data_IF_836716972110
#
_entry.id   IF_836716972110
#
_cell.length_a   1.000
_cell.length_b   1.000
_cell.length_c   1.000
_cell.angle_alpha   90.00
_cell.angle_beta   90.00
_cell.angle_gamma   90.00
#
_symmetry.space_group_name_H-M   'P 1'
#
loop_
_entity.id
_entity.type
_entity.pdbx_description
1 polymer ?
#
# COMPACT_ATOMS: atom_id res chain seq x y z
N UNK A 1 -6.30 -11.98 -9.32
CA UNK A 1 -4.76 -11.34 -9.03
C UNK A 1 -4.57 -11.49 -7.93
N UNK A 2 -5.34 -10.22 -7.51
CA UNK A 2 -4.70 -10.05 -5.94
C UNK A 2 -4.42 -11.13 -4.75
N UNK A 3 -5.22 -11.95 -4.79
CA UNK A 3 -5.33 -13.39 -3.94
C UNK A 3 -3.97 -13.68 -4.06
N UNK A 4 -3.30 -14.43 -5.86
CA UNK A 4 -2.57 -14.94 -5.75
C UNK A 4 -0.73 -13.80 -5.62
N UNK A 5 -1.08 -12.93 -5.97
CA UNK A 5 0.39 -12.36 -5.42
C UNK A 5 -0.06 -12.07 -3.56
N UNK A 6 -0.74 -12.28 -3.03
CA UNK A 6 -0.98 -12.34 -1.36
C UNK A 6 -0.22 -14.00 -1.29
N UNK A 7 -0.61 -15.20 -2.41
CA UNK A 7 -0.30 -16.53 -1.84
C UNK A 7 1.36 -16.56 -2.15
N UNK A 8 1.41 -15.79 -2.97
CA UNK A 8 3.26 -15.65 -3.43
C UNK A 8 4.05 -15.09 -2.45
N UNK A 9 2.92 -14.04 -1.95
CA UNK A 9 4.56 -13.65 -0.86
C UNK A 9 4.39 -13.88 0.83
N UNK A 10 2.96 -14.58 0.56
CA UNK A 10 3.35 -15.72 1.74
C UNK A 10 4.08 -16.88 2.04
N UNK A 11 4.48 -17.11 0.32
CA UNK A 11 5.59 -18.11 0.32
C UNK A 11 6.63 -17.33 0.16
N UNK A 12 7.14 -16.21 0.44
CA UNK A 12 8.47 -15.21 0.60
C UNK A 12 8.60 -14.84 -1.42
N UNK A 13 7.96 -15.08 -2.07
CA UNK A 13 8.36 -14.96 -3.57
C UNK A 13 7.85 -13.73 -3.67
N UNK A 14 8.52 -12.32 -2.94
CA UNK A 14 8.28 -11.01 -3.34
C UNK A 14 8.13 -10.27 -4.64
N UNK A 15 9.06 -10.94 -5.35
CA UNK A 15 9.38 -10.46 -6.95
C UNK A 15 8.61 -10.90 -7.96
N UNK A 16 8.13 -12.07 -7.60
CA UNK A 16 6.86 -12.20 -8.67
C UNK A 16 5.81 -11.86 -8.34
N UNK A 17 5.21 -11.38 -6.71
CA UNK A 17 4.51 -10.93 -6.41
C UNK A 17 4.00 -10.04 -7.06
N UNK A 18 5.22 -9.07 -6.46
CA UNK A 18 5.27 -7.59 -7.12
C UNK A 18 5.28 -7.31 -8.65
N UNK A 19 5.42 -8.07 -9.32
CA UNK A 19 5.61 -8.25 -10.84
C UNK A 19 4.09 -8.48 -11.28
N UNK A 20 3.60 -9.48 -10.82
CA UNK A 20 1.95 -9.50 -10.75
C UNK A 20 0.82 -8.22 -10.29
N UNK A 21 1.27 -7.78 -9.49
CA UNK A 21 0.77 -6.59 -8.49
C UNK A 21 1.01 -4.99 -9.76
N UNK A 22 1.92 -5.02 -10.31
CA UNK A 22 2.45 -4.02 -11.21
C UNK A 22 1.51 -4.21 -12.54
N UNK A 23 1.49 -5.47 -13.13
CA UNK A 23 1.07 -5.70 -14.55
C UNK A 23 -0.44 -5.39 -13.92
N UNK A 24 -0.53 -6.14 -12.89
CA UNK A 24 -2.60 -5.62 -12.78
C UNK A 24 -2.77 -4.43 -12.36
N UNK A 25 -2.07 -3.47 -12.05
CA UNK A 25 -2.20 -1.88 -12.17
C UNK A 25 -2.23 -1.22 -13.06
N UNK A 26 -1.17 -1.53 -14.63
CA UNK A 26 -1.02 -1.10 -15.70
C UNK A 26 -2.64 -1.38 -16.11
N UNK A 27 -2.83 -2.96 -16.54
CA UNK A 27 -4.02 -3.52 -16.81
C UNK A 27 -5.42 -2.67 -16.18
N UNK A 28 -5.18 -2.27 -15.24
CA UNK A 28 -6.70 -1.30 -14.42
C UNK A 28 -6.72 -0.05 -14.95
N UNK A 29 -5.46 0.46 -15.10
CA UNK A 29 -5.31 2.08 -15.79
C UNK A 29 -5.90 2.06 -17.28
N UNK A 30 -5.81 0.69 -17.95
CA UNK A 30 -6.13 0.81 -19.21
C UNK A 30 -8.05 0.79 -19.45
N UNK A 31 -8.46 0.52 -18.38
CA UNK A 31 -10.00 0.22 -18.01
C UNK A 31 -10.92 1.74 -18.32
N UNK A 32 -11.64 2.25 -18.99
CA UNK A 32 -12.30 3.13 -19.16
C UNK A 32 -13.29 3.86 -17.86
N UNK A 33 -13.79 2.81 -17.61
CA UNK A 33 -14.93 2.60 -16.49
C UNK A 33 -14.46 1.89 -14.98
N UNK A 34 -13.65 1.47 -14.54
CA UNK A 34 -13.61 0.79 -13.33
C UNK A 34 -14.95 0.87 -11.92
N UNK A 35 -15.41 -0.20 -12.11
CA UNK A 35 -16.69 -0.07 -11.58
C UNK A 35 -16.60 -0.25 -10.21
N UNK A 36 -15.34 -0.71 -9.52
CA UNK A 36 -14.78 -0.60 -8.48
C UNK A 36 -13.19 0.19 -8.14
N UNK A 37 -13.54 0.88 -7.81
CA UNK A 37 -12.21 1.88 -7.20
C UNK A 37 -11.62 1.67 -6.18
N UNK A 38 -11.90 0.21 -5.30
CA UNK A 38 -11.77 -0.30 -4.20
C UNK A 38 -10.43 -1.04 -4.60
N UNK A 39 -10.74 -1.59 -5.79
CA UNK A 39 -9.65 -2.68 -6.02
C UNK A 39 -8.65 -2.24 -6.60
N UNK A 40 -8.57 -1.00 -7.28
CA UNK A 40 -7.35 -0.23 -7.18
C UNK A 40 -6.88 0.07 -6.02
N UNK A 41 -6.96 0.56 -5.27
CA UNK A 41 -7.00 0.73 -3.35
C UNK A 41 -5.76 -0.48 -3.48
N UNK A 42 -7.03 -1.53 -3.01
CA UNK A 42 -6.16 -2.91 -2.94
C UNK A 42 -5.24 -3.52 -3.78
N UNK A 43 -5.13 -3.50 -4.52
CA UNK A 43 -3.74 -3.58 -5.38
C UNK A 43 -2.82 -2.78 -5.05
N UNK A 44 -2.95 -1.33 -4.47
CA UNK A 44 -1.61 -0.49 -4.22
C UNK A 44 -1.30 -1.28 -3.03
N UNK A 45 -2.35 -0.98 -1.90
CA UNK A 45 -1.94 -1.52 -0.19
C UNK A 45 -1.29 -3.15 -0.98
N UNK A 46 -1.79 -3.64 -1.68
CA UNK A 46 -0.95 -4.90 -1.64
C UNK A 46 0.42 -4.80 -1.61
N UNK A 47 0.93 -4.19 -3.03
CA UNK A 47 2.08 -4.15 -3.34
C UNK A 47 2.75 -3.16 -2.73
N UNK A 48 2.48 -2.22 -2.01
CA UNK A 48 3.26 -1.63 -0.99
C UNK A 48 3.52 -2.32 0.23
N UNK A 49 2.97 -3.16 0.87
CA UNK A 49 3.33 -4.48 1.35
C UNK A 49 4.10 -5.19 1.05
N UNK A 50 4.24 -5.60 -0.47
CA UNK A 50 4.99 -6.46 -0.74
C UNK A 50 6.52 -6.15 -1.25
N UNK A 51 6.33 -4.77 -1.28
CA UNK A 51 7.81 -3.82 -1.88
C UNK A 51 8.23 -3.49 0.07
N UNK A 52 7.71 -3.27 0.74
CA UNK A 52 8.02 -3.36 2.11
C UNK A 52 9.38 -4.56 2.72
N UNK A 53 8.39 -5.86 2.52
CA UNK A 53 8.47 -7.38 3.01
C UNK A 53 10.16 -7.13 1.86
N UNK A 54 9.85 -7.12 0.60
CA UNK A 54 11.41 -7.21 -0.15
C UNK A 54 12.30 -6.07 0.23
N UNK A 55 11.74 -5.34 1.19
CA UNK A 55 12.95 -3.99 1.69
C UNK A 55 13.35 -2.92 0.33
N UNK A 56 12.39 -3.08 0.09
CA UNK A 56 12.19 -1.80 -1.58
C UNK A 56 11.35 -1.06 -0.89
N UNK A 57 12.37 -0.13 -0.18
CA UNK A 57 11.70 0.63 0.69
C UNK A 57 10.75 1.87 -0.30
N UNK A 58 12.09 2.77 -1.30
CA UNK A 58 11.60 3.97 -1.63
C UNK A 58 10.34 3.96 -2.61
N UNK A 59 10.56 2.69 -3.15
CA UNK A 59 9.28 2.23 -3.78
C UNK A 59 7.85 2.18 -2.92
N UNK A 60 8.09 1.33 -1.90
CA UNK A 60 7.01 1.32 -1.31
C UNK A 60 6.18 2.63 -0.35
N UNK A 61 7.42 3.14 -0.59
CA UNK A 61 6.74 4.73 0.03
C UNK A 61 6.28 5.37 -0.88
N UNK A 62 7.03 5.42 -2.19
CA UNK A 62 5.98 5.77 -3.97
C UNK A 62 4.82 5.20 -3.86
N UNK A 63 4.58 3.99 -3.60
CA UNK A 63 3.27 3.84 -3.94
C UNK A 63 2.50 3.68 -2.36
N UNK A 64 2.65 3.68 -1.00
CA UNK A 64 1.91 4.17 0.03
C UNK A 64 1.53 5.93 -0.34
N UNK A 65 1.78 6.44 -0.51
CA UNK A 65 1.63 8.04 -1.09
C UNK A 65 0.59 8.29 -1.96
N UNK A 66 0.78 6.93 -3.47
CA UNK A 66 -0.21 6.87 -4.66
C UNK A 66 -1.57 6.67 -3.21
N UNK A 67 -1.51 5.65 -2.70
CA UNK A 67 -2.62 4.78 -2.09
C UNK A 67 -3.31 5.45 -0.81
N UNK A 68 -2.27 6.88 -0.32
CA UNK A 68 -3.05 7.50 0.36
C UNK A 68 -4.04 8.86 -0.02
N UNK A 69 -3.13 9.00 -1.32
CA UNK A 69 -3.89 9.77 -2.06
C UNK A 69 -5.35 9.42 -2.50
N UNK A 70 -5.30 8.39 -3.11
CA UNK A 70 -6.26 7.65 -3.89
C UNK A 70 -7.64 7.32 -2.72
N UNK A 71 -7.17 6.63 -1.62
CA UNK A 71 -8.55 6.49 -0.33
C UNK A 71 -8.95 7.79 -0.15
N UNK A 72 -8.43 9.29 0.00
CA UNK A 72 -9.14 10.45 0.43
C UNK A 72 -9.49 10.81 -0.94
N UNK A 73 -9.23 10.63 -1.97
CA UNK A 73 -10.02 11.12 -2.71
C UNK A 73 -11.28 10.23 -3.10
N UNK A 74 -11.37 9.28 -2.84
CA UNK A 74 -12.40 8.37 -2.35
C UNK A 74 -13.24 8.78 -1.38
N UNK A 75 -12.91 9.74 -0.73
CA UNK A 75 -13.51 9.36 0.63
C UNK A 75 -13.62 8.06 1.53
N UNK A 76 -12.80 7.59 1.37
CA UNK A 76 -12.94 6.35 2.18
C UNK A 76 -11.47 5.98 3.14
N UNK A 77 -12.59 5.54 4.47
CA UNK A 77 -11.18 5.20 5.61
C UNK A 77 -10.72 3.39 4.86
N UNK A 78 -11.46 2.62 4.14
CA UNK A 78 -10.80 1.05 3.33
C UNK A 78 -9.08 1.40 3.54
N UNK A 79 -8.80 0.57 3.72
CA UNK A 79 -7.02 0.30 4.11
C UNK A 79 -6.13 1.45 3.72
N UNK A 80 -6.77 2.84 4.48
CA UNK A 80 -6.25 4.25 4.63
C UNK A 80 -5.59 3.89 5.70
N UNK A 81 -6.12 3.64 6.90
CA UNK A 81 -5.19 3.12 8.05
C UNK A 81 -3.84 2.48 7.96
N UNK A 82 -3.79 1.18 7.08
CA UNK A 82 -3.14 0.35 6.86
C UNK A 82 -1.74 1.21 5.77
N UNK A 83 -2.01 1.87 4.86
CA UNK A 83 -1.36 2.81 4.15
C UNK A 83 -0.58 3.46 5.07
N UNK A 84 -1.22 4.40 6.07
CA UNK A 84 -0.25 5.13 7.02
C UNK A 84 0.55 4.24 8.14
N UNK A 85 0.44 3.48 8.23
CA UNK A 85 1.08 2.27 9.23
C UNK A 85 2.11 1.78 8.31
N UNK A 86 1.83 1.32 7.40
CA UNK A 86 2.90 0.50 6.56
C UNK A 86 4.06 1.99 5.81
N UNK A 87 3.60 2.99 5.57
CA UNK A 87 4.58 4.29 5.52
C UNK A 87 5.15 4.95 6.48
N UNK A 88 4.43 4.72 7.92
CA UNK A 88 5.50 5.33 9.39
C UNK A 88 6.42 4.19 9.39
N UNK A 89 6.21 2.59 9.38
CA UNK A 89 7.10 1.99 9.70
C UNK A 89 8.24 2.06 8.84
N UNK A 90 7.84 2.51 7.05
CA UNK A 90 8.91 2.08 6.28
C UNK A 90 10.32 3.60 7.04
N UNK A 91 9.37 4.54 6.95
CA UNK A 91 10.28 6.23 7.74
C UNK A 91 10.99 5.61 8.84
N UNK A 92 10.36 4.79 9.91
CA UNK A 92 11.16 4.56 10.98
C UNK A 92 12.30 3.72 10.70
N UNK A 93 12.15 2.76 9.40
CA UNK A 93 13.21 1.96 9.82
C UNK A 93 14.73 2.32 8.83
N UNK A 94 14.15 3.40 7.73
CA UNK A 94 14.59 3.76 6.71
C UNK A 94 15.33 5.17 7.30
N UNK A 95 14.43 6.23 7.85
CA UNK A 95 14.99 7.34 8.58
C UNK A 95 15.84 7.38 10.03
N UNK A 96 16.86 7.69 10.16
CA UNK A 96 17.47 7.77 11.56
C UNK A 96 16.68 8.94 12.19
N UNK A 97 15.68 9.45 11.62
CA UNK A 97 14.33 10.56 12.53
C UNK A 97 13.53 10.32 12.15
N UNK A 98 13.05 9.79 13.70
CA UNK A 98 11.93 9.57 14.09
C UNK A 98 10.38 10.14 13.89
N UNK A 99 10.34 11.41 13.96
CA UNK A 99 9.47 12.03 14.13
C UNK A 99 8.23 12.11 13.01
N UNK A 100 9.08 12.18 11.60
CA UNK A 100 8.08 11.85 10.36
C UNK A 100 7.34 10.26 10.40
N UNK A 101 8.02 8.99 11.00
CA UNK A 101 7.75 8.74 10.94
C UNK A 101 6.38 7.76 12.10
N UNK A 102 6.74 8.35 13.12
CA UNK A 102 5.70 8.47 14.19
C UNK A 102 4.57 9.16 14.06
N UNK A 103 4.87 10.36 13.13
CA UNK A 103 3.31 10.60 12.84
C UNK A 103 2.45 10.35 12.43
N UNK A 104 3.44 9.38 11.20
CA UNK A 104 1.97 8.43 10.24
C UNK A 104 1.54 7.52 11.10
N UNK A 105 2.48 6.79 12.22
CA UNK A 105 2.04 5.39 13.10
C UNK A 105 0.34 6.29 13.98
N UNK A 106 0.67 7.71 14.17
CA UNK A 106 -0.25 7.99 15.24
C UNK A 106 -1.61 8.69 13.71
N UNK A 107 -1.75 8.62 12.69
CA UNK A 107 -2.43 8.86 12.20
C UNK A 107 -3.62 7.32 11.30
N UNK A 108 -2.49 6.26 11.97
CA UNK A 108 -2.66 4.64 10.74
C UNK A 108 -3.65 4.50 12.42
N UNK A 109 -3.00 5.14 13.68
CA UNK A 109 -4.11 4.90 15.08
C UNK A 109 -5.30 5.47 15.16
N UNK A 110 -5.31 6.30 14.64
CA UNK A 110 -6.61 7.24 14.98
C UNK A 110 -7.66 7.13 13.89
N UNK A 111 -7.20 6.36 12.41
CA UNK A 111 -7.80 5.47 11.38
C UNK A 111 -8.72 4.25 12.41
N UNK A 112 -7.47 3.53 12.83
CA UNK A 112 -8.09 2.38 13.40
C UNK A 112 -8.73 2.31 14.28
N UNK A 113 -8.82 2.99 15.40
CA UNK A 113 -10.05 3.48 16.09
C UNK A 113 -11.25 3.93 15.82
N UNK A 114 -11.54 4.32 14.89
CA UNK A 114 -12.64 5.01 14.07
C UNK A 114 -12.85 3.59 12.99
N UNK A 115 -12.54 2.26 12.97
CA UNK A 115 -13.00 1.23 12.35
C UNK A 115 -13.00 0.23 12.81
#
# INVERSE_FOLDING_TARGET
MNSIAIIHAENEDYEKSINILKQSLINFNKIEFPREKEIKLRLIHTLTKCLHLANQYEEAIKYSEIGIKLAINMNTLYLLGELFFEKGAILLKVQHSNEVGLTYIKKALFIFELT
#
